data_IF_474266610594
#
_entry.id   IF_474266610594
#
_cell.length_a   1.000
_cell.length_b   1.000
_cell.length_c   1.000
_cell.angle_alpha   90.00
_cell.angle_beta   90.00
_cell.angle_gamma   90.00
#
_symmetry.space_group_name_H-M   'P 1'
#
loop_
_entity.id
_entity.type
_entity.pdbx_description
1 polymer ?
#
# COMPACT_ATOMS: atom_id res chain seq x y z
N UNK A 1 -8.64 -37.32 16.86
CA UNK A 1 -7.29 -37.17 17.10
C UNK A 1 -7.86 -35.54 18.05
N UNK A 2 -7.70 -35.45 19.16
CA UNK A 2 -7.56 -33.72 19.97
C UNK A 2 -6.05 -33.54 20.02
N UNK A 3 -5.42 -33.22 18.78
CA UNK A 3 -3.73 -32.66 18.93
C UNK A 3 -4.38 -31.11 19.61
N UNK A 4 -3.20 -31.18 20.18
CA UNK A 4 -2.51 -29.62 20.97
C UNK A 4 -3.94 -28.49 20.67
N UNK A 5 -5.05 -28.40 21.41
CA UNK A 5 -6.03 -27.55 22.02
C UNK A 5 -5.44 -26.74 22.87
N UNK A 6 -4.62 -25.29 22.07
CA UNK A 6 -3.83 -24.27 23.03
C UNK A 6 -5.02 -23.29 24.06
N UNK A 7 -4.47 -23.57 24.89
CA UNK A 7 -5.85 -22.73 26.36
C UNK A 7 -5.60 -21.52 26.12
N UNK A 8 -6.87 -21.36 25.50
CA UNK A 8 -7.05 -19.04 25.86
C UNK A 8 -6.44 -18.62 26.21
N UNK A 9 -5.34 -17.70 26.02
CA UNK A 9 -5.43 -17.18 27.20
C UNK A 9 -6.08 -16.04 28.26
N UNK A 10 -5.83 -16.25 29.11
CA UNK A 10 -6.79 -15.49 30.08
C UNK A 10 -7.45 -13.99 29.85
N UNK A 11 -6.82 -13.08 29.10
CA UNK A 11 -7.66 -11.75 28.96
C UNK A 11 -7.96 -11.53 27.55
N UNK A 12 -8.08 -12.65 26.43
CA UNK A 12 -7.96 -12.73 25.29
C UNK A 12 -9.49 -11.84 24.77
N UNK A 13 -10.75 -11.91 25.04
CA UNK A 13 -11.64 -11.32 25.15
C UNK A 13 -11.52 -10.27 25.15
N UNK A 14 -11.54 -9.58 26.22
CA UNK A 14 -11.27 -8.59 26.99
C UNK A 14 -10.13 -7.70 25.57
N UNK A 15 -8.92 -8.35 25.32
CA UNK A 15 -8.31 -7.27 24.25
C UNK A 15 -8.88 -7.59 23.09
N UNK A 16 -9.35 -8.67 22.60
CA UNK A 16 -10.24 -8.70 21.34
C UNK A 16 -10.98 -7.39 21.20
N UNK A 17 -11.89 -7.53 22.23
CA UNK A 17 -12.92 -6.55 22.12
C UNK A 17 -12.59 -5.11 22.31
N UNK A 18 -11.61 -4.73 23.03
CA UNK A 18 -10.58 -3.44 22.72
C UNK A 18 -9.73 -3.16 21.30
N UNK A 19 -9.82 -4.08 20.72
CA UNK A 19 -8.69 -3.72 19.93
C UNK A 19 -10.45 -3.52 18.28
N UNK A 20 -11.53 -4.10 18.48
CA UNK A 20 -12.83 -3.86 18.00
C UNK A 20 -13.20 -2.38 18.34
N UNK A 21 -13.65 -1.94 19.55
CA UNK A 21 -13.17 -0.43 19.79
C UNK A 21 -12.78 0.19 19.21
N UNK A 22 -11.26 0.35 19.13
CA UNK A 22 -10.11 0.78 18.38
C UNK A 22 -10.77 0.84 16.96
N UNK A 23 -10.79 0.12 16.26
CA UNK A 23 -10.86 -0.37 14.80
C UNK A 23 -12.46 0.30 14.20
N UNK A 24 -13.27 0.49 15.40
CA UNK A 24 -14.41 0.58 14.94
C UNK A 24 -14.59 2.94 14.57
N UNK A 25 -13.46 3.17 15.32
CA UNK A 25 -13.36 4.51 15.48
C UNK A 25 -12.25 4.96 14.55
N UNK A 26 -10.97 4.43 14.58
CA UNK A 26 -9.91 4.54 13.55
C UNK A 26 -9.90 4.24 12.50
N UNK A 27 -10.03 4.50 11.25
CA UNK A 27 -9.60 4.17 9.92
C UNK A 27 -8.15 4.19 9.52
N UNK A 28 -8.18 2.88 8.75
CA UNK A 28 -6.76 2.14 8.62
C UNK A 28 -7.00 2.03 6.86
N UNK A 29 -5.83 2.20 6.12
CA UNK A 29 -5.73 2.24 4.73
C UNK A 29 -6.33 0.47 4.00
N UNK A 30 -6.03 -0.51 5.39
CA UNK A 30 -7.01 -2.08 4.78
C UNK A 30 -8.36 -1.47 4.66
N UNK A 31 -9.15 -0.60 5.56
CA UNK A 31 -10.48 -0.04 5.27
C UNK A 31 -11.02 0.10 3.87
N UNK A 32 -9.88 1.27 3.27
CA UNK A 32 -10.08 2.13 2.52
C UNK A 32 -9.59 1.60 0.97
N UNK A 33 -8.75 1.12 0.83
CA UNK A 33 -7.73 0.84 -0.38
C UNK A 33 -7.62 -0.76 0.07
N UNK A 34 -8.30 -1.52 0.86
CA UNK A 34 -7.76 -3.00 1.15
C UNK A 34 -8.38 -3.97 -0.43
N UNK A 35 -8.06 -4.89 -0.33
CA UNK A 35 -7.85 -5.73 -1.58
C UNK A 35 -9.47 -6.15 -1.73
N UNK A 36 -9.87 -6.54 -0.74
CA UNK A 36 -11.85 -6.62 -0.98
C UNK A 36 -12.56 -5.36 -1.42
N UNK A 37 -11.78 -4.73 -1.39
CA UNK A 37 -12.64 -2.66 -1.91
C UNK A 37 -12.08 -2.97 -3.74
N UNK A 38 -11.04 -3.57 -4.35
CA UNK A 38 -10.37 -3.45 -5.36
C UNK A 38 -11.29 -4.01 -6.35
N UNK A 39 -12.34 -3.91 -6.84
CA UNK A 39 -12.79 -4.44 -8.41
C UNK A 39 -13.98 -3.30 -8.27
N UNK A 40 -14.27 -3.64 -10.01
CA UNK A 40 -15.09 -2.72 -10.74
C UNK A 40 -16.56 -3.09 -10.05
N UNK A 41 -17.61 -2.39 -9.82
CA UNK A 41 -18.84 -2.32 -8.76
C UNK A 41 -19.89 -2.79 -10.06
N UNK A 42 -19.48 -2.33 -11.55
CA UNK A 42 -20.42 -3.01 -12.80
C UNK A 42 -20.08 -3.82 -13.26
N UNK A 43 -19.11 -4.35 -12.40
CA UNK A 43 -18.20 -5.81 -13.36
C UNK A 43 -19.46 -6.89 -12.70
N UNK A 44 -19.33 -8.10 -14.16
CA UNK A 44 -19.73 -9.18 -13.28
C UNK A 44 -19.10 -10.26 -11.81
N UNK A 45 -19.95 -10.96 -11.74
CA UNK A 45 -19.73 -11.47 -9.90
C UNK A 45 -18.38 -11.97 -10.36
N UNK A 46 -18.36 -13.18 -11.36
CA UNK A 46 -16.85 -13.64 -11.80
C UNK A 46 -15.63 -12.53 -12.22
N UNK A 47 -15.71 -11.88 -12.68
CA UNK A 47 -15.12 -10.76 -13.07
C UNK A 47 -14.67 -9.45 -11.94
N UNK A 48 -15.67 -9.51 -11.01
CA UNK A 48 -15.20 -8.81 -9.33
C UNK A 48 -14.09 -10.07 -8.46
N UNK A 49 -14.37 -11.02 -8.79
CA UNK A 49 -13.41 -12.89 -8.40
C UNK A 49 -12.15 -12.33 -8.90
N UNK A 50 -11.76 -12.51 -9.94
CA UNK A 50 -10.91 -12.23 -10.92
C UNK A 50 -9.73 -11.11 -10.29
N UNK A 51 -10.65 -9.74 -10.06
CA UNK A 51 -10.23 -8.56 -9.51
C UNK A 51 -9.40 -9.05 -7.99
N UNK A 52 -10.14 -9.43 -6.87
CA UNK A 52 -9.70 -9.30 -5.95
C UNK A 52 -8.76 -10.53 -5.58
N UNK A 53 -8.90 -11.50 -6.58
CA UNK A 53 -7.58 -12.28 -6.56
C UNK A 53 -6.72 -11.77 -7.36
N UNK A 54 -6.37 -10.92 -8.23
CA UNK A 54 -5.15 -9.92 -8.52
C UNK A 54 -4.68 -8.59 -7.97
N UNK A 55 -5.39 -8.34 -6.82
CA UNK A 55 -5.30 -7.49 -5.76
C UNK A 55 -4.60 -8.16 -4.66
N UNK A 56 -5.09 -9.88 -4.46
CA UNK A 56 -4.34 -10.29 -3.14
C UNK A 56 -2.97 -10.76 -3.84
N UNK A 57 -2.90 -10.97 -5.19
CA UNK A 57 -1.34 -11.35 -5.74
C UNK A 57 -0.23 -10.11 -5.39
N UNK A 58 -1.14 -9.31 -6.03
CA UNK A 58 -0.15 -7.94 -6.19
C UNK A 58 -0.15 -7.06 -4.61
N UNK A 59 -0.78 -7.37 -3.35
CA UNK A 59 -0.31 -6.58 -2.33
C UNK A 59 0.39 -7.30 -0.90
N UNK A 60 0.92 -8.96 -1.81
CA UNK A 60 2.22 -9.56 -0.97
C UNK A 60 3.30 -8.68 -1.34
N UNK A 61 3.89 -8.15 0.41
CA UNK A 61 4.85 -7.09 0.05
C UNK A 61 4.34 -6.15 -0.58
N UNK A 62 3.56 -5.62 -0.68
CA UNK A 62 3.21 -3.99 -1.32
C UNK A 62 2.11 -3.13 -0.35
N UNK A 63 2.53 -1.79 -0.58
CA UNK A 63 1.70 -1.06 0.34
C UNK A 63 0.19 -1.08 0.01
N UNK A 64 -0.33 -1.05 0.85
CA UNK A 64 -2.50 -1.13 0.05
C UNK A 64 -2.76 0.17 -1.27
N UNK A 65 -2.08 1.29 -0.94
CA UNK A 65 -2.43 2.65 -2.12
C UNK A 65 -1.57 2.42 -3.00
N UNK A 66 -0.20 1.41 -2.89
CA UNK A 66 0.28 1.06 -4.38
C UNK A 66 -0.15 0.11 -5.38
N UNK A 67 -0.51 -0.87 -4.69
CA UNK A 67 -1.83 -2.04 -4.86
C UNK A 67 -3.04 -1.76 -5.76
N UNK A 68 -3.89 -0.52 -4.53
CA UNK A 68 -5.30 0.39 -5.26
C UNK A 68 -4.33 0.84 -7.06
N UNK A 69 -3.71 1.42 -6.42
CA UNK A 69 -3.31 2.31 -7.90
C UNK A 69 -3.10 1.55 -9.05
N UNK A 70 -1.87 0.37 -8.94
CA UNK A 70 -2.00 -0.54 -9.68
C UNK A 70 -3.29 -1.38 -10.12
N UNK A 71 -4.09 -2.50 -9.26
CA UNK A 71 -5.28 -2.37 -9.62
C UNK A 71 -6.52 -1.37 -10.78
N UNK A 72 -6.84 -0.20 -9.59
CA UNK A 72 -7.36 0.98 -10.92
C UNK A 72 -6.99 1.32 -12.07
N UNK A 73 -5.65 0.95 -12.33
CA UNK A 73 -5.18 1.19 -13.51
C UNK A 73 -5.28 -0.20 -14.75
N UNK A 74 -5.23 -1.53 -13.84
CA UNK A 74 -5.59 -2.28 -14.94
C UNK A 74 -6.96 -2.51 -14.67
N UNK A 75 -7.75 -2.59 -13.83
CA UNK A 75 -9.66 -2.46 -14.49
C UNK A 75 -9.77 -1.65 -15.46
N UNK A 76 -9.42 -0.37 -15.36
CA UNK A 76 -9.62 0.79 -16.64
C UNK A 76 -9.21 0.32 -18.21
N UNK A 77 -7.88 -0.40 -17.62
CA UNK A 77 -7.76 -0.82 -18.94
C UNK A 77 -8.64 -2.49 -19.59
N UNK A 78 -9.58 -2.66 -18.49
CA UNK A 78 -10.62 -4.20 -18.92
C UNK A 78 -10.18 -5.34 -18.64
N UNK A 79 -9.65 -5.28 -17.09
CA UNK A 79 -8.90 -6.40 -16.41
C UNK A 79 -9.94 -7.63 -16.61
N UNK A 80 -9.25 -8.43 -17.36
CA UNK A 80 -10.50 -9.70 -17.30
C UNK A 80 -9.40 -11.20 -17.53
N UNK A 81 -9.80 -12.14 -17.10
CA UNK A 81 -9.09 -13.51 -17.97
C UNK A 81 -8.49 -13.25 -19.37
N UNK A 82 -8.82 -13.12 -20.23
CA UNK A 82 -8.85 -12.96 -21.43
C UNK A 82 -7.87 -11.87 -21.68
N UNK A 83 -8.70 -10.86 -21.55
CA UNK A 83 -7.37 -9.36 -21.72
C UNK A 83 -5.89 -9.91 -20.83
N UNK A 84 -5.76 -10.37 -19.93
CA UNK A 84 -4.77 -10.08 -18.79
C UNK A 84 -3.94 -11.31 -19.59
N UNK A 85 -4.65 -12.48 -19.97
CA UNK A 85 -3.88 -13.26 -20.84
C UNK A 85 -3.28 -12.81 -22.16
N UNK A 86 -3.51 -12.10 -22.98
CA UNK A 86 -4.00 -11.77 -23.94
C UNK A 86 -2.44 -10.92 -23.79
N UNK A 87 -2.31 -10.00 -22.93
CA UNK A 87 -1.39 -8.91 -22.22
C UNK A 87 0.16 -9.45 -22.60
N UNK A 88 0.91 -8.72 -23.41
CA UNK A 88 2.46 -9.29 -23.04
C UNK A 88 2.94 -8.75 -21.87
N UNK A 89 3.51 -9.48 -21.42
CA UNK A 89 4.14 -9.31 -20.28
C UNK A 89 5.08 -8.05 -19.68
N UNK A 90 5.88 -7.34 -20.92
CA UNK A 90 6.22 -6.20 -20.72
C UNK A 90 5.19 -5.15 -20.19
N UNK A 91 3.84 -5.02 -21.18
CA UNK A 91 3.05 -4.31 -20.69
C UNK A 91 2.36 -4.43 -19.69
N UNK A 92 2.28 -5.84 -19.27
CA UNK A 92 1.55 -6.11 -17.36
C UNK A 92 2.19 -5.86 -16.49
N UNK A 93 3.74 -5.90 -16.71
CA UNK A 93 4.70 -5.18 -16.08
C UNK A 93 4.84 -3.60 -16.04
N UNK A 94 4.13 -2.98 -16.53
CA UNK A 94 3.98 -1.54 -17.25
C UNK A 94 2.91 -0.81 -15.92
N UNK A 95 1.85 -1.62 -15.89
CA UNK A 95 1.02 -1.28 -15.05
C UNK A 95 1.00 -1.84 -13.55
N UNK A 96 2.17 -2.62 -13.18
CA UNK A 96 2.44 -2.71 -11.68
C UNK A 96 3.85 -2.72 -11.51
N UNK A 97 4.74 -2.03 -12.17
CA UNK A 97 6.16 -1.94 -12.00
C UNK A 97 6.56 -1.05 -11.08
N UNK A 98 5.30 -0.36 -9.89
CA UNK A 98 5.27 0.24 -8.83
C UNK A 98 5.52 -0.91 -7.45
N UNK A 99 4.78 -1.79 -7.88
CA UNK A 99 3.99 -2.93 -6.58
C UNK A 99 5.66 -3.80 -6.51
N UNK A 100 5.65 -4.04 -5.75
CA UNK A 100 7.14 -4.97 -4.86
C UNK A 100 7.06 -6.32 -5.70
N UNK A 101 8.84 -6.62 -6.12
CA UNK A 101 8.58 -7.63 -6.73
C UNK A 101 7.54 -8.19 -8.30
N UNK A 102 6.97 -6.86 -8.84
CA UNK A 102 6.82 -6.64 -9.78
C UNK A 102 6.83 -7.92 -11.42
N UNK A 103 8.14 -7.50 -11.08
CA UNK A 103 8.34 -9.18 -12.26
C UNK A 103 7.90 -10.59 -11.95
N UNK A 104 8.52 -10.91 -10.65
CA UNK A 104 7.80 -12.26 -10.71
C UNK A 104 6.59 -12.10 -10.65
N UNK A 105 5.65 -10.97 -10.12
CA UNK A 105 4.31 -11.22 -9.74
C UNK A 105 3.64 -11.14 -11.37
N UNK A 106 3.88 -10.36 -12.58
CA UNK A 106 4.07 -10.64 -13.81
C UNK A 106 4.02 -11.86 -14.12
N UNK A 107 4.57 -12.94 -14.20
CA UNK A 107 4.98 -14.31 -14.37
C UNK A 107 4.22 -15.07 -13.79
N UNK A 108 3.72 -14.93 -12.38
CA UNK A 108 2.65 -15.70 -11.61
C UNK A 108 1.61 -15.53 -12.35
N UNK A 109 0.80 -13.85 -12.53
CA UNK A 109 -0.54 -13.34 -13.07
C UNK A 109 -0.67 -14.01 -14.50
N UNK A 110 0.40 -13.85 -15.10
CA UNK A 110 0.09 -14.75 -16.47
C UNK A 110 -0.25 -16.49 -16.10
N UNK A 111 0.78 -16.95 -15.70
CA UNK A 111 0.35 -18.33 -15.21
C UNK A 111 -0.61 -18.46 -14.75
N UNK A 112 -1.10 -17.82 -13.89
CA UNK A 112 -2.71 -18.32 -12.96
C UNK A 112 -3.50 -18.04 -13.89
N UNK A 113 -3.69 -16.96 -14.73
CA UNK A 113 -4.74 -16.45 -15.26
C UNK A 113 -4.74 -17.45 -16.80
N UNK A 114 -3.92 -17.99 -16.95
CA UNK A 114 -3.73 -19.00 -18.15
C UNK A 114 -4.09 -20.31 -17.86
N UNK A 115 -3.92 -20.60 -16.45
CA UNK A 115 -4.62 -21.49 -15.57
C UNK A 115 -6.28 -21.75 -15.44
N UNK A 116 -6.48 -20.66 -15.29
CA UNK A 116 -7.90 -20.33 -14.93
C UNK A 116 -9.18 -20.39 -16.42
N UNK A 117 -8.31 -20.16 -17.13
CA UNK A 117 -8.76 -19.68 -18.41
C UNK A 117 -8.59 -21.27 -18.86
N UNK A 118 -7.73 -22.55 -18.96
CA UNK A 118 -7.37 -23.72 -19.78
C UNK A 118 -8.64 -24.45 -18.99
N UNK A 119 -7.80 -24.50 -17.55
CA UNK A 119 -8.81 -25.51 -16.62
C UNK A 119 -10.29 -25.19 -15.94
N UNK A 120 -10.73 -23.98 -15.42
CA UNK A 120 -11.64 -23.31 -14.87
C UNK A 120 -12.58 -22.64 -15.98
N UNK A 121 -12.34 -22.97 -17.11
CA UNK A 121 -13.11 -21.71 -18.18
C UNK A 121 -13.14 -20.48 -17.83
N UNK A 122 -12.33 -20.05 -17.56
CA UNK A 122 -12.20 -18.65 -16.90
C UNK A 122 -12.93 -18.06 -16.01
N UNK A 123 -13.38 -18.97 -15.11
CA UNK A 123 -13.65 -18.41 -13.77
C UNK A 123 -12.85 -18.93 -12.62
N UNK A 124 -12.49 -17.91 -11.69
CA UNK A 124 -11.36 -18.44 -10.68
C UNK A 124 -12.22 -19.31 -9.46
N UNK A 125 -11.86 -20.71 -9.42
CA UNK A 125 -12.24 -21.57 -8.39
C UNK A 125 -12.60 -21.48 -7.24
N UNK A 126 -13.25 -21.94 -6.92
CA UNK A 126 -14.17 -21.92 -5.50
C UNK A 126 -13.82 -22.94 -4.64
N UNK A 127 -12.91 -24.14 -5.02
CA UNK A 127 -12.18 -25.33 -4.17
C UNK A 127 -11.18 -24.58 -4.02
N UNK A 128 -10.64 -24.70 -2.48
CA UNK A 128 -9.33 -24.53 -1.76
C UNK A 128 -7.93 -24.89 -2.07
N UNK A 129 -8.35 -26.36 -2.68
CA UNK A 129 -6.98 -26.86 -3.12
C UNK A 129 -6.82 -26.51 -4.52
N UNK A 130 -7.43 -26.19 -5.14
CA UNK A 130 -7.33 -25.60 -6.75
C UNK A 130 -7.10 -24.03 -6.59
N UNK A 131 -7.28 -22.85 -5.77
CA UNK A 131 -6.76 -22.32 -5.54
C UNK A 131 -5.17 -21.94 -5.23
N UNK A 132 -5.44 -22.74 -4.23
CA UNK A 132 -3.32 -22.82 -3.67
C UNK A 132 -2.73 -23.42 -4.75
N UNK A 133 -3.14 -24.50 -6.09
CA UNK A 133 -2.49 -24.56 -7.16
C UNK A 133 -2.21 -23.73 -8.18
N UNK A 134 -2.86 -22.60 -7.67
CA UNK A 134 -2.82 -21.88 -8.52
C UNK A 134 -1.35 -20.90 -8.66
N UNK A 135 -0.28 -21.05 -9.58
CA UNK A 135 0.74 -19.68 -9.39
C UNK A 135 1.05 -18.50 -8.84
N UNK A 136 1.46 -18.52 -7.66
CA UNK A 136 1.78 -17.10 -7.11
C UNK A 136 0.38 -17.23 -5.68
N UNK A 137 -0.29 -18.32 -5.59
CA UNK A 137 -1.63 -18.33 -4.65
C UNK A 137 -0.18 -19.53 -3.15
N UNK A 138 -0.48 -18.71 -1.72
CA UNK A 138 -0.01 -19.51 -0.80
C UNK A 138 -1.40 -19.84 0.03
N UNK A 139 -1.23 -20.49 0.82
CA UNK A 139 -2.34 -20.66 1.87
C UNK A 139 -3.40 -19.86 2.29
N UNK A 140 -2.52 -18.29 2.71
CA UNK A 140 -2.86 -17.41 3.46
C UNK A 140 -4.03 -17.13 2.47
N UNK A 141 -3.22 -16.47 1.17
CA UNK A 141 -4.30 -16.19 -0.13
C UNK A 141 -5.44 -16.32 0.06
N UNK A 142 -5.50 -17.71 -0.31
CA UNK A 142 -7.20 -18.77 -0.65
C UNK A 142 -7.78 -18.38 0.87
N UNK A 143 -7.19 -18.59 1.97
CA UNK A 143 -8.28 -18.21 2.94
C UNK A 143 -8.75 -16.72 2.68
N UNK A 144 -8.02 -15.54 2.42
CA UNK A 144 -8.61 -14.30 2.75
C UNK A 144 -9.37 -14.52 0.97
N UNK A 145 -8.91 -14.87 0.39
CA UNK A 145 -9.67 -14.72 -1.09
C UNK A 145 -11.08 -15.13 -1.12
N UNK A 146 -11.45 -16.35 -0.43
CA UNK A 146 -12.72 -17.37 0.08
C UNK A 146 -13.50 -16.37 1.01
N UNK A 147 -13.14 -15.64 1.87
CA UNK A 147 -13.46 -14.94 2.69
C UNK A 147 -14.16 -13.52 1.68
N UNK A 148 -13.43 -13.29 1.70
CA UNK A 148 -13.43 -11.69 0.97
C UNK A 148 -14.03 -11.66 -0.46
N UNK A 149 -14.41 -12.92 -1.32
CA UNK A 149 -14.74 -12.79 -2.79
C UNK A 149 -16.35 -13.96 -2.56
N UNK A 150 -16.28 -14.65 -1.93
CA UNK A 150 -17.10 -15.65 -1.41
C UNK A 150 -17.91 -15.73 -0.04
N UNK A 151 -17.43 -14.87 0.92
CA UNK A 151 -17.72 -15.03 2.56
C UNK A 151 -17.70 -16.22 2.90
N UNK A 152 -16.85 -17.17 2.23
CA UNK A 152 -16.95 -18.28 3.05
C UNK A 152 -15.04 -18.75 3.64
N UNK A 153 -15.77 -18.44 4.95
CA UNK A 153 -14.59 -18.93 6.46
C UNK A 153 -14.14 -20.11 6.16
N UNK A 154 -12.56 -20.62 6.14
CA UNK A 154 -12.41 -21.56 6.07
C UNK A 154 -11.67 -21.68 7.23
N UNK A 155 -10.88 -20.90 7.27
CA UNK A 155 -9.61 -20.70 8.17
C UNK A 155 -9.53 -18.99 8.50
N UNK A 156 -8.24 -18.58 9.11
CA UNK A 156 -7.63 -17.84 9.63
C UNK A 156 -6.63 -17.11 8.80
N UNK A 157 -6.72 -16.31 7.94
CA UNK A 157 -5.31 -15.28 6.56
C UNK A 157 -4.51 -15.02 7.74
N UNK A 158 -3.48 -16.05 7.87
CA UNK A 158 -2.02 -15.01 8.65
C UNK A 158 -1.44 -14.40 7.94
N UNK A 159 -0.98 -12.61 8.17
CA UNK A 159 -0.03 -12.21 7.27
C UNK A 159 0.90 -11.74 8.63
N UNK A 160 1.71 -10.96 8.36
CA UNK A 160 2.92 -10.45 8.82
C UNK A 160 2.43 -9.33 10.56
N UNK A 161 0.97 -9.14 9.76
CA UNK A 161 0.36 -8.13 10.98
C UNK A 161 -0.06 -9.02 11.92
N UNK A 162 -1.10 -10.16 11.58
CA UNK A 162 -1.76 -11.10 12.42
C UNK A 162 -0.61 -11.86 13.38
N UNK A 163 0.55 -11.96 12.25
CA UNK A 163 1.30 -13.25 13.05
C UNK A 163 2.37 -12.21 14.08
N UNK A 164 2.91 -11.31 13.94
CA UNK A 164 3.52 -10.18 14.68
C UNK A 164 2.83 -9.56 16.07
N UNK A 165 1.62 -9.64 15.89
CA UNK A 165 0.47 -9.10 16.63
C UNK A 165 -0.22 -9.91 18.21
N UNK A 166 -0.17 -11.15 17.14
CA UNK A 166 -0.80 -12.21 18.04
C UNK A 166 0.72 -13.02 18.82
N UNK A 167 2.15 -12.74 18.18
CA UNK A 167 3.09 -12.64 19.69
C UNK A 167 2.83 -11.45 20.34
N UNK A 168 2.82 -10.55 20.22
CA UNK A 168 2.91 -9.13 20.94
C UNK A 168 1.72 -9.68 21.77
N UNK A 169 0.56 -9.73 21.71
CA UNK A 169 -0.58 -10.05 23.13
C UNK A 169 -0.57 -11.39 23.51
N UNK A 170 0.97 -12.60 23.33
CA UNK A 170 0.82 -13.54 24.17
C UNK A 170 -0.46 -14.37 23.45
N UNK A 171 -1.33 -14.67 22.08
CA UNK A 171 -2.18 -15.26 22.03
C UNK A 171 -1.86 -16.37 21.18
N UNK A 172 -0.18 -16.44 20.98
CA UNK A 172 0.23 -17.42 20.64
C UNK A 172 1.66 -18.07 21.58
N UNK A 173 1.76 -18.98 21.92
CA UNK A 173 3.23 -19.37 22.39
C UNK A 173 4.60 -19.13 21.81
N UNK A 174 5.26 -18.62 22.19
CA UNK A 174 6.91 -18.34 22.27
C UNK A 174 7.26 -19.07 21.26
N UNK A 175 7.27 -20.60 20.94
CA UNK A 175 7.41 -21.34 20.48
C UNK A 175 7.12 -21.27 18.76
N UNK A 176 5.68 -20.67 18.46
CA UNK A 176 5.43 -20.13 17.19
C UNK A 176 6.37 -19.48 16.57
N UNK A 177 6.73 -20.23 15.04
CA UNK A 177 7.65 -18.94 14.25
C UNK A 177 7.52 -18.53 13.03
N UNK A 178 6.40 -19.02 12.60
CA UNK A 178 6.21 -19.09 11.43
C UNK A 178 4.64 -18.43 11.35
N UNK A 179 3.88 -17.74 10.29
CA UNK A 179 2.79 -17.80 10.11
C UNK A 179 1.54 -18.76 9.85
N UNK A 180 2.04 -19.84 9.60
CA UNK A 180 1.05 -20.99 9.43
C UNK A 180 1.05 -21.59 10.91
N UNK A 181 1.90 -21.52 11.97
CA UNK A 181 1.70 -22.35 12.90
C UNK A 181 1.02 -21.06 13.76
N UNK A 182 0.92 -19.87 13.77
CA UNK A 182 0.10 -18.87 14.27
C UNK A 182 -1.11 -19.46 13.70
N UNK A 183 -1.70 -19.54 12.84
CA UNK A 183 -3.03 -19.83 11.99
C UNK A 183 -3.44 -20.99 13.17
N UNK A 184 -2.84 -22.47 12.90
CA UNK A 184 -3.06 -23.69 13.78
C UNK A 184 -3.03 -23.03 14.93
N UNK A 185 -2.48 -22.38 16.02
CA UNK A 185 -2.15 -21.67 17.28
C UNK A 185 -3.69 -21.35 17.14
N UNK A 186 -4.04 -20.05 16.71
CA UNK A 186 -5.28 -19.60 16.93
C UNK A 186 -6.72 -20.26 16.45
N UNK A 187 -6.51 -20.93 15.17
CA UNK A 187 -7.96 -21.78 14.77
C UNK A 187 -7.99 -22.77 16.29
N UNK A 188 -7.45 -22.86 16.95
CA UNK A 188 -7.32 -24.53 17.98
C UNK A 188 -8.54 -23.87 19.21
N UNK A 189 -8.59 -22.23 19.61
CA UNK A 189 -8.50 -22.36 20.98
C UNK A 189 -9.27 -20.84 20.65
N UNK A 190 -9.24 -19.78 19.26
CA UNK A 190 -10.45 -18.44 18.96
C UNK A 190 -11.50 -19.12 18.27
N UNK A 191 -12.57 -18.76 18.84
CA UNK A 191 -14.13 -19.25 18.50
C UNK A 191 -14.15 -19.00 16.77
N UNK A 192 -14.48 -19.61 16.11
CA UNK A 192 -14.92 -19.43 14.70
C UNK A 192 -15.69 -18.66 14.05
N UNK A 193 -16.79 -17.59 14.91
CA UNK A 193 -17.12 -16.39 14.32
C UNK A 193 -16.13 -15.52 14.47
N UNK A 194 -15.14 -15.37 14.75
CA UNK A 194 -14.07 -14.23 14.47
C UNK A 194 -13.15 -14.75 13.79
N UNK A 195 -13.26 -15.45 13.09
CA UNK A 195 -11.76 -15.97 11.97
C UNK A 195 -12.02 -15.16 10.96
N UNK A 196 -12.99 -14.78 10.49
CA UNK A 196 -13.11 -13.95 9.20
C UNK A 196 -13.09 -12.37 9.54
N UNK A 197 -13.19 -11.99 10.50
CA UNK A 197 -12.72 -10.36 11.32
C UNK A 197 -11.67 -10.16 11.42
N UNK A 198 -10.70 -11.25 12.33
CA UNK A 198 -9.45 -11.41 12.98
C UNK A 198 -8.59 -10.38 11.69
N UNK A 199 -8.68 -10.89 10.67
CA UNK A 199 -7.18 -10.16 9.65
C UNK A 199 -7.39 -8.51 9.57
N UNK A 200 -8.31 -8.47 9.29
CA UNK A 200 -8.71 -6.83 8.99
C UNK A 200 -8.35 -5.75 10.22
N UNK A 201 -9.08 -6.69 11.68
CA UNK A 201 -8.62 -5.76 12.56
C UNK A 201 -7.24 -5.70 12.99
N UNK A 202 -6.70 -6.74 12.99
CA UNK A 202 -4.79 -6.45 13.11
C UNK A 202 -4.27 -6.03 12.42
N UNK A 203 -4.29 -5.99 10.58
CA UNK A 203 -3.66 -5.40 9.89
C UNK A 203 -3.93 -3.91 9.95
N UNK A 204 -5.20 -3.29 10.07
CA UNK A 204 -5.54 -2.13 10.65
C UNK A 204 -4.82 -1.66 11.70
N UNK A 205 -5.09 -1.94 12.87
CA UNK A 205 -4.24 -1.72 14.19
C UNK A 205 -2.44 -2.09 13.96
N UNK A 206 -2.14 -2.53 13.09
CA UNK A 206 -0.65 -2.89 12.56
C UNK A 206 -0.06 -1.91 11.78
N UNK A 207 -0.91 -1.07 11.19
CA UNK A 207 -0.73 -0.20 10.18
C UNK A 207 -0.50 1.24 10.66
N UNK A 208 -1.66 1.37 11.71
CA UNK A 208 -1.86 2.72 12.39
C UNK A 208 -0.58 2.50 14.04
N UNK A 209 -1.04 2.26 15.05
CA UNK A 209 -0.54 2.24 16.27
C UNK A 209 0.29 0.80 16.19
N UNK A 210 0.02 -0.24 15.82
CA UNK A 210 1.17 -1.78 16.36
C UNK A 210 2.18 -1.70 15.38
N UNK A 211 2.94 -0.86 14.74
CA UNK A 211 3.89 -0.62 13.56
C UNK A 211 5.17 -1.80 13.86
N UNK A 212 5.56 -2.51 13.16
CA UNK A 212 6.97 -3.20 13.05
C UNK A 212 7.74 -2.42 14.02
N UNK A 213 8.14 -1.61 13.90
CA UNK A 213 9.26 -0.96 14.69
C UNK A 213 8.56 0.33 15.71
N UNK A 214 8.84 0.48 16.21
CA UNK A 214 8.31 1.55 17.82
C UNK A 214 7.44 1.98 17.84
N UNK A 215 6.24 0.52 18.06
CA UNK A 215 4.87 1.02 18.18
C UNK A 215 4.71 1.62 18.80
N UNK A 216 3.27 2.57 18.87
CA UNK A 216 2.90 3.84 19.30
C UNK A 216 2.04 3.51 20.52
N UNK A 217 2.91 2.59 21.43
CA UNK A 217 1.95 1.88 22.96
C UNK A 217 1.32 2.82 23.65
N UNK A 218 1.79 4.18 23.43
CA UNK A 218 1.55 5.53 24.61
C UNK A 218 0.04 5.78 24.01
N UNK A 219 -0.31 5.92 22.80
CA UNK A 219 -1.53 6.13 22.11
C UNK A 219 -2.29 5.25 21.62
N UNK A 220 -1.92 3.85 22.60
CA UNK A 220 -2.51 2.31 22.24
C UNK A 220 -4.19 2.18 23.33
N UNK A 221 -5.43 2.76 22.92
CA UNK A 221 -6.07 2.17 23.83
C UNK A 221 -6.59 0.85 24.58
N UNK A 222 -5.61 -0.55 23.71
CA UNK A 222 -5.70 -1.43 24.87
C UNK A 222 -4.34 -1.97 24.93
N UNK A 223 -3.34 -0.45 25.31
CA UNK A 223 -1.78 -0.74 26.26
C UNK A 223 -2.24 -1.49 27.73
N UNK A 224 -3.16 -0.91 28.24
CA UNK A 224 -3.29 -1.60 30.24
C UNK A 224 -3.48 -2.94 29.88
N UNK A 225 -4.16 -3.44 28.78
CA UNK A 225 -4.66 -5.20 28.44
C UNK A 225 -3.73 -5.65 27.82
N UNK A 226 -2.42 -5.43 27.23
CA UNK A 226 -1.66 -5.59 25.99
C UNK A 226 -0.43 -6.35 26.91
N UNK A 227 -0.01 -7.58 27.22
CA UNK A 227 1.04 -8.07 27.96
C UNK A 227 2.59 -7.82 27.61
N UNK A 228 3.03 -6.76 26.29
CA UNK A 228 4.38 -6.40 25.43
C UNK A 228 3.82 -4.83 25.11
N UNK A 229 2.68 -4.29 25.47
CA UNK A 229 3.01 -2.98 25.63
C UNK A 229 4.89 -2.30 26.53
N UNK A 230 5.05 -1.15 25.49
CA UNK A 230 6.05 -0.12 26.17
C UNK A 230 7.47 -1.53 26.17
N UNK A 231 7.37 -2.41 26.41
CA UNK A 231 8.68 -3.64 26.08
C UNK A 231 9.48 -3.24 24.89
N UNK A 232 8.91 -2.91 23.67
CA UNK A 232 10.10 -2.54 22.29
C UNK A 232 10.32 -1.04 21.90
N UNK A 233 10.19 -0.03 22.53
CA UNK A 233 10.39 1.41 23.03
C UNK A 233 11.76 1.87 23.30
N UNK A 234 11.93 1.08 23.75
CA UNK A 234 13.49 1.21 24.48
C UNK A 234 14.87 1.22 23.99
N UNK A 235 14.82 0.78 22.81
CA UNK A 235 16.50 0.66 22.58
C UNK A 235 16.41 2.08 21.44
N UNK A 236 16.98 3.54 21.71
CA UNK A 236 17.41 4.42 21.59
C UNK A 236 19.32 4.08 21.09
N UNK A 237 19.58 3.14 20.24
CA UNK A 237 20.79 3.09 20.17
C UNK A 237 20.68 3.51 18.27
N UNK A 238 21.47 4.51 18.05
CA UNK A 238 21.48 4.48 16.63
C UNK A 238 22.21 3.18 15.65
N UNK A 239 21.07 2.74 15.39
CA UNK A 239 21.23 1.47 13.83
C UNK A 239 20.62 2.16 12.85
N UNK A 240 21.68 1.60 11.74
CA UNK A 240 21.24 2.38 10.32
C UNK A 240 19.57 1.71 9.77
N UNK A 241 18.84 2.86 9.49
CA UNK A 241 17.79 2.69 8.57
C UNK A 241 17.74 1.40 7.90
N UNK A 242 17.53 0.26 8.27
CA UNK A 242 16.68 -0.72 7.11
C UNK A 242 15.14 0.39 6.50
N UNK A 243 15.12 -0.11 5.73
CA UNK A 243 13.91 0.71 5.18
C UNK A 243 12.60 -0.60 5.10
N UNK A 244 11.59 0.07 6.34
CA UNK A 244 10.72 -1.17 5.95
C UNK A 244 9.90 -0.53 4.57
N UNK A 245 9.17 -1.48 4.32
CA UNK A 245 8.87 -1.69 2.69
C UNK A 245 7.65 0.17 2.86
N UNK A 246 7.23 0.52 4.36
CA UNK A 246 6.64 1.98 4.37
C UNK A 246 7.61 2.94 4.24
N UNK A 247 8.96 2.97 4.15
CA UNK A 247 10.06 3.87 3.51
C UNK A 247 10.35 4.70 1.81
N UNK A 248 9.52 3.35 0.77
CA UNK A 248 10.04 3.18 -0.33
C UNK A 248 9.39 4.36 -1.23
N UNK A 249 8.58 5.00 -0.39
CA UNK A 249 7.55 5.77 -1.62
C UNK A 249 7.21 7.42 -1.17
N UNK A 250 7.86 7.59 -0.45
CA UNK A 250 8.05 9.60 -0.66
C UNK A 250 9.39 10.10 -0.99
N UNK A 251 8.79 11.16 -1.58
CA UNK A 251 9.96 11.91 -2.20
C UNK A 251 10.69 12.57 -1.36
N UNK A 252 11.98 12.46 -1.54
CA UNK A 252 12.77 13.17 -0.59
C UNK A 252 13.23 13.99 -0.64
N UNK A 253 12.65 15.32 0.38
CA UNK A 253 12.59 16.72 0.31
C UNK A 253 14.19 16.09 0.94
N UNK A 254 15.10 16.32 0.24
CA UNK A 254 16.36 16.68 1.01
C UNK A 254 16.79 18.53 1.47
N UNK A 255 16.06 18.20 2.88
CA UNK A 255 16.66 19.29 3.60
C UNK A 255 18.64 20.00 2.81
N UNK A 256 18.39 20.36 2.36
CA UNK A 256 20.16 20.75 2.49
C UNK A 256 20.65 21.52 3.84
N UNK A 257 21.16 21.01 4.40
CA UNK A 257 21.97 21.94 5.68
C UNK A 257 22.65 23.28 5.04
N UNK A 258 21.61 23.94 5.35
CA UNK A 258 22.20 25.51 4.74
C UNK A 258 23.22 25.86 5.78
N UNK A 259 24.24 26.00 5.99
CA UNK A 259 25.83 26.32 6.91
C UNK A 259 24.91 27.92 7.23
N UNK A 260 24.95 28.28 7.90
CA UNK A 260 23.77 29.53 8.73
C UNK A 260 25.12 31.04 8.01
N UNK A 261 24.15 32.03 7.14
CA UNK A 261 24.34 33.29 7.29
C UNK A 261 24.00 33.37 8.23
N UNK A 262 23.73 34.36 9.05
CA UNK A 262 22.98 35.38 9.94
C UNK A 262 22.42 36.42 9.02
N UNK A 263 21.45 36.35 7.77
CA UNK A 263 20.91 37.69 7.72
C UNK A 263 20.49 38.71 8.89
N UNK A 264 20.39 39.54 9.26
CA UNK A 264 19.79 40.88 9.60
C UNK A 264 18.50 40.74 9.09
N UNK A 265 17.31 40.75 9.09
CA UNK A 265 16.35 41.56 8.51
C UNK A 265 15.62 42.70 9.05
N UNK A 266 16.43 43.36 8.02
CA UNK A 266 15.66 44.56 8.03
C UNK A 266 14.48 44.87 7.85
N UNK A 267 13.64 44.68 8.89
CA UNK A 267 12.03 45.10 8.52
C UNK A 267 12.16 46.67 7.77
N UNK A 268 11.81 46.73 6.49
CA UNK A 268 11.26 47.96 6.17
C UNK A 268 9.34 47.81 6.18
N UNK A 269 8.99 48.28 6.72
CA UNK A 269 7.76 48.47 6.95
C UNK A 269 7.34 49.52 6.22
N UNK A 270 6.92 48.97 4.61
CA UNK A 270 6.07 50.31 3.84
C UNK A 270 4.63 50.23 3.79
N UNK A 271 4.27 51.23 4.64
CA UNK A 271 2.68 51.57 4.81
C UNK A 271 1.88 51.34 3.55
N UNK A 272 0.67 50.72 3.34
CA UNK A 272 0.18 50.87 1.94
C UNK A 272 -1.28 51.95 2.34
N UNK A 273 -1.06 52.73 2.10
CA UNK A 273 -2.26 53.95 2.48
C UNK A 273 -3.40 54.09 1.32
N UNK A 274 -4.46 53.42 1.56
CA UNK A 274 -5.54 53.63 0.19
C UNK A 274 -5.79 54.56 0.17
N UNK A 275 -6.79 55.82 -0.97
CA UNK A 275 -8.19 56.15 -0.61
C UNK A 275 -8.70 55.73 -1.59
N UNK A 276 -10.14 56.26 -1.58
CA UNK A 276 -11.48 55.61 -1.74
C UNK A 276 -12.13 56.23 -2.51
N UNK A 277 -12.92 55.74 -3.76
CA UNK A 277 -13.77 56.43 -4.86
C UNK A 277 -13.45 57.12 -5.92
N UNK A 278 -14.07 57.47 -6.84
CA UNK A 278 -15.74 56.77 -7.16
C UNK A 278 -15.74 56.27 -8.52
N UNK A 279 -16.45 55.76 -9.16
CA UNK A 279 -17.41 55.86 -10.58
C UNK A 279 -16.62 56.24 -12.29
N UNK A 280 -16.92 55.81 -13.09
CA UNK A 280 -17.69 55.57 -14.32
C UNK A 280 -16.81 54.66 -15.32
N UNK A 281 -18.03 53.99 -16.02
CA UNK A 281 -17.30 53.45 -17.15
C UNK A 281 -18.10 54.10 -18.46
N UNK A 282 -18.29 53.34 -19.77
CA UNK A 282 -17.55 52.44 -20.50
C UNK A 282 -16.80 52.59 -21.81
N UNK A 283 -16.42 51.78 -22.18
CA UNK A 283 -16.18 51.52 -23.39
C UNK A 283 -14.84 51.11 -24.23
N UNK A 284 -14.85 49.67 -24.66
CA UNK A 284 -13.88 49.47 -25.92
C UNK A 284 -12.37 49.91 -26.30
N UNK A 285 -11.62 48.40 -26.79
CA UNK A 285 -10.55 48.44 -27.34
C UNK A 285 -9.14 49.17 -27.05
N UNK A 286 -8.33 48.95 -26.64
CA UNK A 286 -6.65 48.47 -26.55
C UNK A 286 -6.41 46.93 -26.51
N UNK A 287 -5.60 46.74 -27.19
CA UNK A 287 -4.37 45.63 -27.28
C UNK A 287 -3.16 46.19 -27.29
N UNK A 288 -2.38 45.66 -25.90
CA UNK A 288 -0.99 46.08 -25.74
C UNK A 288 -0.06 44.90 -25.20
N UNK A 289 0.45 44.33 -26.22
CA UNK A 289 2.03 43.84 -26.16
C UNK A 289 3.23 44.93 -25.27
N UNK A 290 3.88 43.92 -23.86
CA UNK A 290 4.87 45.16 -23.82
C UNK A 290 5.90 44.32 -22.88
N UNK A 291 6.87 43.46 -23.88
CA UNK A 291 8.42 43.06 -23.19
C UNK A 291 8.43 42.58 -21.89
N UNK A 292 8.50 41.63 -22.38
CA UNK A 292 10.02 41.27 -20.97
C UNK A 292 11.46 41.58 -20.67
N UNK A 293 12.15 41.54 -19.97
CA UNK A 293 13.44 42.02 -20.01
C UNK A 293 13.86 40.87 -18.48
N UNK A 294 14.82 39.90 -19.43
CA UNK A 294 15.84 39.44 -18.72
C UNK A 294 16.62 40.00 -18.09
N UNK A 295 17.40 39.68 -16.75
CA UNK A 295 18.37 40.40 -16.73
C UNK A 295 18.88 38.53 -15.83
N UNK A 296 20.34 38.54 -16.61
CA UNK A 296 20.82 37.53 -15.93
C UNK A 296 22.23 38.39 -16.00
N UNK A 297 23.50 38.04 -14.64
CA UNK A 297 24.68 38.20 -15.45
C UNK A 297 25.44 36.92 -14.64
N UNK A 298 25.90 36.09 -15.34
CA UNK A 298 27.05 35.31 -15.69
C UNK A 298 28.25 35.72 -14.50
N UNK A 299 28.12 34.43 -13.94
CA UNK A 299 29.92 33.63 -14.30
C UNK A 299 30.41 32.98 -13.50
N UNK A 300 31.07 31.75 -13.95
CA UNK A 300 31.78 30.84 -13.54
C UNK A 300 33.14 31.08 -13.39
N UNK A 301 33.95 30.15 -12.93
CA UNK A 301 34.18 28.90 -13.51
C UNK A 301 34.86 27.60 -13.14
N UNK A 302 34.73 26.25 -13.37
CA UNK A 302 35.60 25.02 -13.46
C UNK A 302 35.50 24.48 -14.27
N UNK A 303 36.57 23.66 -15.08
CA UNK A 303 36.69 23.08 -16.35
C UNK A 303 36.14 21.63 -15.98
N UNK A 304 35.63 20.98 -17.24
CA UNK A 304 36.27 19.98 -17.91
C UNK A 304 35.69 19.72 -19.49
N UNK A 305 36.08 19.72 -20.50
CA UNK A 305 36.00 19.27 -21.62
C UNK A 305 36.29 17.79 -22.18
N UNK A 306 35.05 17.58 -22.92
CA UNK A 306 35.31 16.30 -23.93
C UNK A 306 34.04 16.27 -24.72
N UNK A 307 34.08 15.98 -25.88
CA UNK A 307 33.31 16.26 -27.04
C UNK A 307 32.31 15.21 -27.57
N UNK A 308 31.03 15.41 -27.64
CA UNK A 308 30.37 14.57 -28.39
C UNK A 308 29.99 15.33 -29.33
N UNK A 309 29.74 15.35 -31.09
CA UNK A 309 28.97 16.15 -32.14
C UNK A 309 28.07 15.35 -32.53
N UNK A 310 27.18 16.05 -32.89
CA UNK A 310 25.54 15.15 -33.49
C UNK A 310 25.07 16.82 -34.59
N UNK A 311 25.54 16.58 -35.59
CA UNK A 311 24.81 17.08 -36.81
C UNK A 311 23.45 16.61 -37.09
N UNK A 312 22.52 17.22 -37.10
CA UNK A 312 21.71 17.37 -37.74
C UNK A 312 21.52 18.65 -38.72
N UNK A 313 21.76 18.32 -40.05
CA UNK A 313 20.83 19.28 -41.23
C UNK A 313 19.52 18.79 -41.72
N UNK A 314 18.62 19.93 -41.82
CA UNK A 314 17.16 20.02 -42.41
C UNK A 314 17.23 19.63 -43.48
N UNK A 315 16.13 19.21 -43.42
CA UNK A 315 15.75 18.63 -45.24
C UNK A 315 14.66 20.09 -45.63
N UNK A 316 15.15 20.67 -46.72
CA UNK A 316 14.02 21.51 -47.56
C UNK A 316 12.71 21.51 -48.11
N UNK A 317 11.67 22.54 -48.29
CA UNK A 317 10.56 22.29 -48.70
C UNK A 317 10.45 22.76 -50.32
N UNK A 318 9.76 22.55 -51.18
CA UNK A 318 9.34 23.17 -51.99
C UNK A 318 10.40 22.87 -53.46
N UNK A 319 9.83 22.62 -54.67
CA UNK A 319 8.85 22.72 -55.49
C UNK A 319 8.57 20.94 -56.13
#
# INVERSE_FOLDING_TARGET
>A
MKKNAFKPPANWSKLYAKVKEIRDKLEAPVDTVGCSKLFDKSASAETRRYHILLALMLSAQTKDHVTAAAMHALIRYGCTPELVSKMSEKKLDGFISKVGFHNTKTKHIKAATETILKKHQGMVPRAYADLIALPGIGPKMAHLFLQEADGVVLGIGVDTHVHRISQRFHWVPATVKTPEDTRKALESWLPPEHWGEINGLLVGLGQTICTPRLPRCSECPAAELCPNAFKEAKTGGKRGRIADIEDVGTPRVRKSRGRGCTFYFFFFFYFCLIPHAHAHTPSLSAICVFLALLIVPCWRPAMYVSSFTLNMITLPAFV
#
